data_IF_438402437219
#
_entry.id   IF_438402437219
#
_cell.length_a   1.000
_cell.length_b   1.000
_cell.length_c   1.000
_cell.angle_alpha   90.00
_cell.angle_beta   90.00
_cell.angle_gamma   90.00
#
_symmetry.space_group_name_H-M   'P 1'
#
loop_
_entity.id
_entity.type
_entity.pdbx_description
1 polymer ?
#
# COMPACT_ATOMS: atom_id res chain seq x y z
N UNK A 1 17.99 -1.28 -6.39
CA UNK A 1 18.64 -2.66 -6.14
C UNK A 1 19.93 -1.69 -5.05
N UNK A 2 20.65 -0.91 -5.60
CA UNK A 2 22.01 -0.28 -5.39
C UNK A 2 21.39 0.75 -3.80
N UNK A 3 20.58 1.97 -4.30
CA UNK A 3 19.88 2.83 -3.29
C UNK A 3 19.39 2.34 -1.97
N UNK A 4 18.54 1.07 -2.24
CA UNK A 4 17.89 0.52 -1.32
C UNK A 4 18.33 -0.19 0.07
N UNK A 5 19.37 -0.57 -0.57
CA UNK A 5 20.72 -1.01 0.08
C UNK A 5 21.68 -0.50 0.60
N UNK A 6 21.71 0.80 0.16
CA UNK A 6 22.29 1.96 1.16
C UNK A 6 21.59 2.14 2.30
N UNK A 7 20.92 2.71 1.92
CA UNK A 7 19.15 3.15 3.19
C UNK A 7 19.24 2.61 3.88
N UNK A 8 18.78 1.02 3.92
CA UNK A 8 18.95 0.09 4.47
C UNK A 8 20.39 -0.07 5.70
N UNK A 9 21.41 -0.19 4.91
CA UNK A 9 22.36 -0.01 5.64
C UNK A 9 23.13 0.93 6.69
N UNK A 10 22.35 2.02 6.26
CA UNK A 10 22.26 3.43 6.92
C UNK A 10 21.02 3.72 8.29
N UNK A 11 19.80 2.66 8.14
CA UNK A 11 18.97 2.63 9.35
C UNK A 11 19.49 0.93 9.93
N UNK A 12 20.66 0.43 9.95
CA UNK A 12 21.38 -0.55 10.66
C UNK A 12 21.20 -0.29 12.09
N UNK A 13 21.55 1.02 12.31
CA UNK A 13 21.24 1.68 13.71
C UNK A 13 20.44 2.07 14.44
N UNK A 14 18.97 1.80 13.94
CA UNK A 14 17.90 2.12 14.92
C UNK A 14 17.43 0.72 15.10
N UNK A 15 16.84 0.41 16.50
CA UNK A 15 16.75 -0.86 16.55
C UNK A 15 14.84 -1.01 16.66
N UNK A 16 14.36 -1.17 15.16
CA UNK A 16 12.93 -1.04 14.61
C UNK A 16 12.38 -2.82 15.39
N UNK A 17 11.51 -2.35 15.74
CA UNK A 17 10.52 -3.46 16.53
C UNK A 17 9.35 -3.13 15.08
N UNK A 18 8.40 -4.47 15.06
CA UNK A 18 7.50 -4.59 14.49
C UNK A 18 6.35 -3.59 14.87
N UNK A 19 5.61 -2.48 14.16
CA UNK A 19 5.14 -1.79 13.87
C UNK A 19 3.72 -1.62 13.66
N UNK A 20 3.63 -2.00 12.32
CA UNK A 20 2.57 -2.10 11.18
C UNK A 20 0.94 -2.36 12.02
N UNK A 21 1.44 -3.46 12.61
CA UNK A 21 0.05 -3.82 13.73
C UNK A 21 0.01 -2.78 14.67
N UNK A 22 0.45 -1.72 15.45
CA UNK A 22 0.26 -1.04 16.29
C UNK A 22 -0.23 -0.09 15.41
N UNK A 23 0.16 0.76 14.40
CA UNK A 23 -0.43 1.27 13.39
C UNK A 23 -1.97 1.57 13.11
N UNK A 24 -2.21 0.00 12.50
CA UNK A 24 -3.58 -0.37 12.32
C UNK A 24 -4.81 -0.52 13.14
N UNK A 25 -4.19 -0.80 14.72
CA UNK A 25 -4.70 -0.72 16.33
C UNK A 25 -5.02 0.91 16.19
N UNK A 26 -4.15 1.72 16.10
CA UNK A 26 -4.43 3.17 16.02
C UNK A 26 -5.31 3.66 15.40
N UNK A 27 -5.78 3.39 13.85
CA UNK A 27 -6.55 3.62 12.74
C UNK A 27 -7.60 2.47 13.23
N UNK A 28 -8.03 1.86 14.13
CA UNK A 28 -9.11 0.99 14.51
C UNK A 28 -9.89 2.13 15.81
N UNK A 29 -9.30 2.31 16.63
CA UNK A 29 -8.87 3.46 17.48
C UNK A 29 -9.84 4.61 17.33
N UNK A 30 -9.42 5.24 16.19
CA UNK A 30 -9.91 6.34 15.49
C UNK A 30 -11.17 6.23 14.98
N UNK A 31 -10.79 5.09 14.25
CA UNK A 31 -12.60 4.73 13.95
C UNK A 31 -13.13 5.13 15.09
N UNK A 32 -13.31 4.06 16.14
CA UNK A 32 -14.13 3.72 16.98
C UNK A 32 -14.49 5.35 18.04
N UNK A 33 -13.12 6.05 18.02
CA UNK A 33 -13.60 7.43 18.36
C UNK A 33 -14.49 8.34 17.16
N UNK A 34 -14.12 8.30 16.08
CA UNK A 34 -15.42 8.91 15.26
C UNK A 34 -17.19 8.02 15.14
N UNK A 35 -17.14 7.37 16.02
CA UNK A 35 -18.50 6.81 15.70
C UNK A 35 -18.75 7.17 17.10
N UNK A 36 -18.29 7.53 17.99
CA UNK A 36 -18.67 8.03 19.29
C UNK A 36 -18.85 9.55 19.67
N UNK A 37 -18.02 10.41 18.50
CA UNK A 37 -17.96 11.72 18.38
C UNK A 37 -18.03 12.31 16.78
N UNK A 38 -19.14 12.14 16.19
CA UNK A 38 -19.20 12.40 14.54
C UNK A 38 -19.11 14.07 13.98
N UNK A 39 -19.36 14.77 15.55
CA UNK A 39 -19.93 16.06 15.34
C UNK A 39 -18.12 16.70 15.48
N UNK A 40 -17.61 16.19 15.99
CA UNK A 40 -16.18 16.37 15.56
C UNK A 40 -15.00 16.21 14.70
N UNK A 41 -15.37 15.19 13.81
CA UNK A 41 -14.72 15.33 12.74
C UNK A 41 -13.52 14.75 12.29
N UNK A 42 -13.07 14.43 13.06
CA UNK A 42 -11.50 13.65 13.16
C UNK A 42 -11.06 12.95 12.33
N UNK A 43 -11.43 12.06 11.68
CA UNK A 43 -11.02 12.07 10.01
C UNK A 43 -10.67 13.50 9.62
N UNK A 44 -11.09 13.93 9.00
CA UNK A 44 -11.17 15.12 8.12
C UNK A 44 -10.00 16.38 9.10
N UNK A 45 -9.87 16.39 10.08
CA UNK A 45 -8.65 17.05 11.09
C UNK A 45 -7.40 16.33 10.87
N UNK A 46 -7.27 14.81 10.97
CA UNK A 46 -5.94 13.99 10.84
C UNK A 46 -5.41 14.05 8.90
N UNK A 47 -6.78 14.37 8.05
CA UNK A 47 -6.19 13.38 6.99
C UNK A 47 -5.32 14.88 6.45
N UNK A 48 -4.27 14.62 5.41
CA UNK A 48 -3.80 15.22 4.89
C UNK A 48 -4.09 16.35 3.68
N UNK A 49 -4.41 18.03 3.78
CA UNK A 49 -5.09 18.63 3.48
C UNK A 49 -3.72 19.86 3.38
N UNK A 50 -3.32 20.10 2.03
CA UNK A 50 -2.29 21.17 1.62
C UNK A 50 -2.65 22.60 2.34
N UNK A 51 -3.72 23.60 2.17
CA UNK A 51 -4.10 23.97 2.98
C UNK A 51 -4.06 24.65 4.21
N UNK A 52 -4.55 23.83 5.01
CA UNK A 52 -4.22 23.69 6.20
C UNK A 52 -2.58 23.36 7.00
N UNK A 53 -1.77 22.67 6.10
CA UNK A 53 -0.63 22.27 6.27
C UNK A 53 0.02 23.65 6.10
N UNK A 54 0.07 24.01 5.10
CA UNK A 54 0.55 26.06 4.76
C UNK A 54 0.09 26.48 5.67
N UNK A 55 -1.02 26.82 6.68
CA UNK A 55 -1.49 27.11 7.53
C UNK A 55 -0.59 26.92 9.36
N UNK A 56 0.48 25.76 9.28
CA UNK A 56 1.19 25.60 10.14
C UNK A 56 0.52 24.38 11.01
N UNK A 57 -0.80 23.53 9.98
CA UNK A 57 -0.34 22.38 10.48
C UNK A 57 0.31 21.24 10.34
N UNK A 58 1.33 20.94 10.72
CA UNK A 58 2.27 20.27 10.29
C UNK A 58 2.14 18.83 10.58
N UNK A 59 1.53 18.21 11.94
CA UNK A 59 1.03 17.24 12.36
C UNK A 59 0.57 16.24 11.22
N UNK A 60 -0.19 16.58 10.40
CA UNK A 60 -1.05 16.27 9.14
C UNK A 60 -0.66 15.30 8.16
N UNK A 61 0.77 15.79 8.10
CA UNK A 61 2.00 14.93 7.45
C UNK A 61 2.37 13.05 7.99
N UNK A 62 1.69 13.58 9.51
CA UNK A 62 1.58 12.40 10.16
C UNK A 62 0.84 11.55 10.55
N UNK A 63 -0.74 11.98 11.12
CA UNK A 63 -1.76 12.08 11.15
C UNK A 63 -2.85 11.12 10.24
N UNK A 64 -2.11 11.48 8.87
CA UNK A 64 -2.90 10.42 7.42
C UNK A 64 -2.31 9.45 7.80
N UNK A 65 -1.41 8.99 7.81
CA UNK A 65 -0.77 7.77 8.16
C UNK A 65 -1.53 6.93 8.85
N UNK A 66 -2.13 7.04 9.87
CA UNK A 66 -2.72 6.29 11.01
C UNK A 66 -5.02 6.75 10.70
N UNK A 67 -5.61 7.75 9.15
CA UNK A 67 -6.71 7.35 9.23
C UNK A 67 -7.08 6.58 8.89
N UNK A 68 -9.11 6.22 9.64
CA UNK A 68 -9.47 4.63 9.36
C UNK A 68 -9.88 4.79 7.89
N UNK A 69 -9.81 3.52 7.31
CA UNK A 69 -10.52 3.31 6.38
C UNK A 69 -11.86 3.88 6.26
N UNK A 70 -12.55 4.65 4.88
CA UNK A 70 -13.89 5.13 4.66
C UNK A 70 -14.72 3.69 4.59
N UNK A 71 -16.08 3.97 5.12
CA UNK A 71 -17.20 3.11 4.85
C UNK A 71 -18.11 2.86 6.16
N UNK A 72 -18.84 2.20 6.53
CA UNK A 72 -19.90 1.37 7.11
C UNK A 72 -18.85 0.53 7.98
N UNK A 73 -19.44 0.22 9.74
CA UNK A 73 -18.57 -0.41 10.76
C UNK A 73 -17.96 -1.69 10.11
N UNK A 74 -19.07 -2.39 8.98
CA UNK A 74 -18.20 -3.76 8.33
C UNK A 74 -17.65 -4.06 7.48
N UNK A 75 -17.57 -2.91 6.32
CA UNK A 75 -16.52 -2.69 5.45
C UNK A 75 -15.27 -1.90 6.34
N UNK A 76 -15.13 -1.40 7.19
CA UNK A 76 -14.00 -0.98 8.28
C UNK A 76 -13.12 -1.77 8.60
N UNK A 77 -13.89 -2.60 9.86
CA UNK A 77 -13.94 -3.80 10.37
C UNK A 77 -13.14 -4.89 9.18
N UNK A 78 -13.58 -5.06 7.88
CA UNK A 78 -13.05 -5.95 7.10
C UNK A 78 -11.75 -5.22 6.77
N UNK A 79 -11.52 -4.02 6.06
CA UNK A 79 -10.21 -3.24 5.51
C UNK A 79 -9.45 -3.16 6.78
N UNK A 80 -9.73 -3.12 8.32
CA UNK A 80 -8.61 -3.31 9.09
C UNK A 80 -7.69 -4.67 9.30
N UNK A 81 -8.92 -5.70 9.27
CA UNK A 81 -8.31 -6.84 9.11
C UNK A 81 -7.18 -7.05 8.18
N UNK A 82 -8.04 -6.96 6.72
CA UNK A 82 -7.57 -7.31 5.78
C UNK A 82 -5.79 -5.90 5.83
N UNK A 83 -5.70 -4.73 6.12
CA UNK A 83 -4.65 -4.18 6.34
C UNK A 83 -3.09 -4.66 7.74
N UNK A 84 -3.97 -5.23 8.71
CA UNK A 84 -3.31 -5.69 9.54
C UNK A 84 -2.46 -6.89 9.02
N UNK A 85 -3.46 -8.08 8.54
CA UNK A 85 -2.69 -9.18 7.73
C UNK A 85 -1.69 -9.02 6.78
N UNK A 86 -2.26 -8.32 5.68
CA UNK A 86 -1.06 -7.91 4.72
C UNK A 86 -0.07 -7.35 5.04
N UNK A 87 0.23 -6.73 6.22
CA UNK A 87 1.31 -5.30 6.56
C UNK A 87 1.89 -6.40 7.16
N UNK A 88 1.40 -7.23 8.08
CA UNK A 88 2.15 -8.23 8.76
C UNK A 88 3.19 -9.21 8.73
N UNK A 89 1.75 -9.71 7.30
CA UNK A 89 2.73 -10.82 6.94
C UNK A 89 4.42 -10.48 5.64
N UNK A 90 3.46 -9.04 5.18
CA UNK A 90 5.00 -7.84 4.49
C UNK A 90 6.18 -7.99 5.11
N UNK A 91 5.84 -7.05 6.52
CA UNK A 91 6.93 -6.53 7.22
C UNK A 91 7.89 -7.72 8.33
N UNK A 92 6.98 -9.30 8.49
CA UNK A 92 7.56 -10.48 8.20
C UNK A 92 8.47 -10.73 7.42
N UNK A 93 8.04 -11.05 6.23
CA UNK A 93 8.78 -11.32 5.18
C UNK A 93 10.13 -10.42 4.78
N UNK A 94 10.02 -8.99 4.49
CA UNK A 94 11.07 -8.45 4.50
C UNK A 94 11.79 -8.43 5.12
N UNK A 95 11.07 -8.59 6.52
CA UNK A 95 11.74 -7.64 7.70
C UNK A 95 11.45 -6.23 8.03
N UNK A 96 11.69 -6.01 8.94
CA UNK A 96 10.81 -4.55 9.74
C UNK A 96 11.63 -3.68 9.12
N UNK A 97 12.89 -2.99 8.72
CA UNK A 97 13.60 -2.14 8.43
C UNK A 97 13.18 -1.65 6.74
N UNK A 98 13.26 -2.88 5.88
CA UNK A 98 13.00 -2.70 4.36
C UNK A 98 11.58 -2.15 4.77
N UNK A 99 10.51 -2.73 5.46
CA UNK A 99 9.52 -2.86 5.16
C UNK A 99 9.12 -0.83 5.75
N UNK A 100 9.93 -0.95 7.26
CA UNK A 100 9.73 0.75 7.27
C UNK A 100 10.35 1.52 6.18
N UNK A 101 11.19 1.24 5.22
CA UNK A 101 11.68 1.97 4.32
C UNK A 101 10.63 2.49 3.08
N UNK A 102 9.98 1.02 3.00
CA UNK A 102 9.15 0.69 2.08
C UNK A 102 7.46 2.03 1.95
N UNK A 103 6.99 2.05 3.68
CA UNK A 103 6.29 2.66 4.19
C UNK A 103 6.58 3.89 3.94
N UNK A 104 7.78 4.53 4.31
CA UNK A 104 8.36 6.07 4.41
C UNK A 104 8.28 6.83 2.50
N UNK A 105 8.82 5.95 1.99
CA UNK A 105 9.19 6.27 0.85
C UNK A 105 7.61 6.77 0.02
N UNK A 106 7.03 5.84 0.28
CA UNK A 106 5.31 5.92 -0.17
C UNK A 106 4.68 6.97 0.41
N UNK A 107 5.17 7.40 1.75
CA UNK A 107 4.48 8.48 2.60
C UNK A 107 5.28 9.54 1.57
N UNK A 108 6.16 9.78 1.87
CA UNK A 108 6.65 10.74 0.57
C UNK A 108 6.02 11.18 -0.27
N UNK A 109 5.92 9.61 -0.88
CA UNK A 109 5.59 10.01 -2.37
C UNK A 109 3.69 10.44 -2.62
N UNK A 110 2.85 10.06 -1.07
CA UNK A 110 1.50 10.76 -0.69
C UNK A 110 1.57 12.38 -0.73
N UNK A 111 2.50 12.86 -0.15
CA UNK A 111 2.92 13.81 0.22
C UNK A 111 2.89 15.19 -0.54
N UNK A 112 3.97 14.46 -1.53
CA UNK A 112 4.58 14.71 -2.72
C UNK A 112 3.45 15.24 -3.66
N UNK A 113 2.17 13.70 -4.34
CA UNK A 113 1.26 13.63 -4.88
C UNK A 113 0.18 14.54 -3.99
N UNK A 114 -0.18 15.09 -2.54
CA UNK A 114 -0.65 15.92 -2.09
C UNK A 114 -0.75 18.05 -2.26
N UNK A 115 0.62 18.32 -2.40
CA UNK A 115 0.83 19.03 -2.85
C UNK A 115 0.34 19.90 -4.22
N UNK A 116 0.38 18.65 -5.27
CA UNK A 116 0.21 19.38 -6.45
C UNK A 116 -1.67 18.89 -6.40
N UNK A 117 -2.12 18.15 -5.71
CA UNK A 117 -3.51 17.95 -5.94
C UNK A 117 -4.50 18.37 -4.99
N UNK A 118 -3.67 18.71 -3.54
CA UNK A 118 -4.50 19.73 -2.62
C UNK A 118 -4.84 18.84 -1.62
N UNK A 119 -4.82 17.71 -1.60
CA UNK A 119 -5.09 16.24 -0.90
C UNK A 119 -4.38 15.25 -0.98
N UNK A 120 -4.16 14.37 -0.07
CA UNK A 120 -3.53 12.97 0.67
C UNK A 120 -4.37 12.35 1.19
N UNK A 121 -4.28 11.10 0.71
CA UNK A 121 -4.86 10.06 1.28
C UNK A 121 -3.68 8.57 1.71
N UNK A 122 -3.88 7.61 2.40
CA UNK A 122 -3.54 6.68 2.96
C UNK A 122 -4.16 5.63 1.70
N UNK A 123 -4.91 5.70 1.02
CA UNK A 123 -5.32 4.73 0.41
C UNK A 123 -4.85 4.85 -0.95
N UNK A 124 -3.84 5.33 -1.08
CA UNK A 124 -2.57 4.84 -2.32
C UNK A 124 -1.13 4.44 -1.62
N UNK A 125 -1.15 4.19 -0.43
CA UNK A 125 0.01 3.35 0.45
C UNK A 125 -0.56 2.15 1.07
N UNK A 126 -2.28 1.75 1.35
CA UNK A 126 -2.22 1.01 1.64
C UNK A 126 -2.98 -0.46 0.20
N UNK A 127 -3.02 0.85 -0.75
CA UNK A 127 -3.30 0.04 -1.98
C UNK A 127 -1.51 -0.58 -2.75
N UNK A 128 -0.63 0.32 -2.16
CA UNK A 128 0.81 -0.10 -2.67
C UNK A 128 1.22 -1.47 -2.10
N UNK A 129 0.54 -1.55 -0.77
CA UNK A 129 1.14 -2.76 0.12
C UNK A 129 0.20 -3.91 -0.18
N UNK A 130 -1.22 -4.02 -0.89
CA UNK A 130 -1.99 -4.42 -1.37
C UNK A 130 -1.26 -5.38 -2.58
N UNK A 131 -0.75 -4.16 -3.63
CA UNK A 131 -0.07 -4.68 -4.76
C UNK A 131 1.48 -5.48 -4.23
N UNK A 132 2.00 -4.93 -3.33
CA UNK A 132 3.03 -5.94 -3.01
C UNK A 132 3.03 -7.03 -2.50
N UNK A 133 1.64 -7.40 -1.62
CA UNK A 133 1.45 -8.87 -1.23
C UNK A 133 0.84 -9.33 -2.20
N UNK A 134 0.11 -9.06 -3.70
CA UNK A 134 -0.32 -9.75 -4.69
C UNK A 134 1.29 -10.22 -5.50
N UNK A 135 2.33 -9.42 -5.72
CA UNK A 135 3.27 -10.04 -6.06
C UNK A 135 4.20 -11.12 -5.56
N UNK A 136 4.00 -10.91 -4.31
CA UNK A 136 4.87 -12.01 -3.37
C UNK A 136 3.97 -13.33 -3.22
N UNK A 137 2.72 -12.94 -2.76
CA UNK A 137 1.37 -13.90 -2.90
C UNK A 137 0.69 -14.01 -3.66
N UNK A 138 0.71 -14.44 -5.09
CA UNK A 138 -0.30 -14.30 -6.08
C UNK A 138 -1.59 -15.46 -5.97
N UNK A 139 -0.72 -16.55 -5.34
CA UNK A 139 -1.85 -17.84 -5.24
C UNK A 139 -2.23 -17.87 -3.95
N UNK A 140 -1.97 -16.97 -2.78
CA UNK A 140 -2.87 -17.03 -2.10
C UNK A 140 -4.46 -16.75 -2.37
N UNK A 141 -4.86 -17.48 -1.44
CA UNK A 141 -6.59 -17.39 -1.42
C UNK A 141 -7.07 -16.55 -0.07
N UNK A 142 -8.10 -14.98 0.06
CA UNK A 142 -8.74 -14.46 0.75
C UNK A 142 -9.80 -14.91 0.63
N UNK A 143 -10.46 -15.19 1.67
CA UNK A 143 -11.94 -15.08 2.16
C UNK A 143 -12.73 -13.68 2.05
N UNK A 144 -13.43 -13.42 0.51
CA UNK A 144 -14.08 -12.43 0.73
C UNK A 144 -15.46 -12.75 1.90
N UNK A 145 -15.59 -11.33 2.35
CA UNK A 145 -16.95 -11.37 3.16
C UNK A 145 -16.66 -13.05 3.80
N UNK A 146 -15.89 -13.90 4.31
CA UNK A 146 -15.74 -14.84 4.75
C UNK A 146 -16.52 -15.62 4.18
N UNK A 147 -16.73 -15.85 3.30
CA UNK A 147 -17.87 -16.82 2.12
C UNK A 147 -16.89 -17.88 0.56
N UNK A 148 -16.30 -16.22 0.12
CA UNK A 148 -15.66 -16.74 -1.07
C UNK A 148 -14.25 -16.33 -1.39
N UNK A 149 -13.47 -17.57 -1.39
CA UNK A 149 -11.83 -18.14 -1.53
C UNK A 149 -11.71 -17.32 -3.06
N UNK A 150 -11.24 -16.05 -2.96
CA UNK A 150 -10.62 -15.61 -4.27
C UNK A 150 -9.09 -15.45 -4.20
N UNK A 151 -8.61 -15.67 -4.75
CA UNK A 151 -7.16 -15.63 -5.49
C UNK A 151 -6.66 -14.06 -5.49
N UNK A 152 -5.83 -13.68 -4.54
CA UNK A 152 -5.36 -12.20 -4.55
C UNK A 152 -4.83 -11.53 -5.98
N UNK A 153 -4.39 -12.29 -6.73
CA UNK A 153 -4.06 -12.07 -8.23
C UNK A 153 -5.20 -11.44 -8.63
N UNK A 154 -6.07 -12.39 -8.63
CA UNK A 154 -7.25 -11.65 -9.41
C UNK A 154 -7.96 -10.03 -8.83
N UNK A 155 -8.25 -10.30 -7.32
CA UNK A 155 -8.36 -9.37 -6.96
C UNK A 155 -7.43 -8.23 -6.97
N UNK A 156 -6.05 -7.96 -7.53
CA UNK A 156 -4.80 -7.20 -7.68
C UNK A 156 -5.33 -6.69 -9.17
N UNK A 157 -5.81 -7.50 -9.66
CA UNK A 157 -5.95 -7.42 -11.19
C UNK A 157 -7.59 -6.55 -11.70
N UNK A 158 -8.17 -7.02 -10.59
CA UNK A 158 -9.51 -6.00 -10.43
C UNK A 158 -9.34 -4.86 -10.46
N UNK A 159 -8.77 -4.43 -9.31
CA UNK A 159 -8.32 -3.34 -8.51
C UNK A 159 -7.43 -2.57 -9.75
N UNK A 160 -6.23 -3.13 -10.53
CA UNK A 160 -5.87 -2.37 -11.69
C UNK A 160 -6.76 -1.89 -12.49
N UNK A 161 -7.88 -2.37 -12.71
CA UNK A 161 -8.72 -1.73 -13.73
C UNK A 161 -9.44 -1.03 -13.80
N UNK A 162 -9.74 -1.31 -12.64
CA UNK A 162 -10.64 0.18 -11.54
C UNK A 162 -9.72 1.01 -11.82
N UNK A 163 -8.94 1.19 -11.70
CA UNK A 163 -7.46 2.89 -11.18
C UNK A 163 -7.55 3.00 -12.85
N UNK A 164 -7.45 1.61 -14.09
CA UNK A 164 -7.14 2.58 -15.21
C UNK A 164 -8.50 3.25 -15.75
N UNK A 165 -9.43 2.84 -15.32
CA UNK A 165 -11.04 3.63 -15.88
C UNK A 165 -10.77 4.30 -15.15
N UNK A 166 -10.70 4.71 -14.15
CA UNK A 166 -10.68 5.96 -12.91
C UNK A 166 -9.48 7.04 -13.18
N UNK A 167 -8.50 6.75 -14.13
CA UNK A 167 -7.66 7.43 -14.66
C UNK A 167 -7.97 7.85 -16.17
N UNK A 168 -8.92 7.70 -16.81
CA UNK A 168 -9.86 8.24 -17.92
C UNK A 168 -10.74 8.83 -17.03
N UNK A 169 -11.46 8.32 -16.20
CA UNK A 169 -12.98 9.28 -16.17
C UNK A 169 -13.05 10.21 -14.59
N UNK A 170 -11.94 9.69 -14.11
CA UNK A 170 -11.44 10.35 -12.73
C UNK A 170 -11.10 11.90 -12.46
N UNK A 171 -11.27 12.16 -11.28
CA UNK A 171 -11.02 13.93 -11.04
C UNK A 171 -9.20 14.24 -11.28
N UNK A 172 -8.69 14.77 -11.42
CA UNK A 172 -7.21 15.02 -11.72
C UNK A 172 -6.33 14.57 -10.20
N UNK A 173 -7.16 15.21 -9.24
CA UNK A 173 -6.48 14.60 -8.11
C UNK A 173 -6.01 13.16 -7.38
N UNK A 174 -7.25 12.65 -8.02
CA UNK A 174 -7.18 10.94 -8.31
C UNK A 174 -6.31 10.23 -9.08
N UNK A 175 -5.85 11.07 -10.47
CA UNK A 175 -5.28 10.69 -11.16
C UNK A 175 -3.68 10.86 -10.99
N UNK A 176 -3.35 11.89 -10.35
CA UNK A 176 -1.85 12.21 -9.99
C UNK A 176 -1.72 11.32 -8.59
N UNK A 177 -2.61 10.67 -7.93
CA UNK A 177 -2.49 9.86 -6.77
C UNK A 177 -2.45 8.48 -7.03
N UNK A 178 -3.12 8.29 -8.33
CA UNK A 178 -2.78 6.65 -8.83
C UNK A 178 -1.64 6.51 -9.05
N UNK A 179 -1.28 7.51 -10.38
CA UNK A 179 -0.08 7.28 -10.78
C UNK A 179 1.41 7.22 -9.55
N UNK A 180 1.45 8.48 -8.66
CA UNK A 180 2.46 8.22 -7.66
C UNK A 180 2.07 7.02 -6.66
N UNK A 181 0.85 6.43 -6.56
CA UNK A 181 0.98 4.65 -6.06
C UNK A 181 1.60 3.95 -7.13
N UNK A 182 1.68 3.75 -8.29
CA UNK A 182 1.98 3.06 -9.28
C UNK A 182 3.54 2.89 -9.32
N UNK A 183 4.22 4.37 -9.57
CA UNK A 183 5.87 4.74 -9.38
C UNK A 183 6.39 4.57 -8.58
N UNK A 184 5.02 4.73 -7.03
CA UNK A 184 6.22 4.35 -5.81
C UNK A 184 6.29 1.94 -5.69
N UNK A 185 5.48 1.88 -6.32
CA UNK A 185 5.42 0.39 -6.21
C UNK A 185 6.69 0.34 -7.57
N UNK A 186 6.39 0.97 -8.41
CA UNK A 186 7.46 0.18 -9.51
C UNK A 186 8.79 0.71 -9.07
N UNK A 187 9.10 1.71 -8.32
CA UNK A 187 10.38 1.87 -7.67
C UNK A 187 10.77 1.04 -6.37
N UNK A 188 10.38 0.41 -5.71
CA UNK A 188 10.57 -0.24 -5.01
C UNK A 188 10.32 -1.85 -5.16
N UNK A 189 9.50 -2.17 -6.19
CA UNK A 189 9.56 -3.75 -6.73
C UNK A 189 10.39 -3.66 -8.23
N UNK A 190 10.31 -2.21 -8.58
CA UNK A 190 10.80 -2.61 -10.78
C UNK A 190 12.16 -3.40 -10.69
N UNK A 191 13.26 -3.55 -9.73
CA UNK A 191 13.83 -4.60 -9.58
C UNK A 191 13.61 -5.88 -9.55
N UNK A 192 12.43 -5.91 -8.60
CA UNK A 192 12.44 -7.55 -8.34
C UNK A 192 11.42 -7.97 -9.15
N UNK A 193 10.39 -7.06 -9.50
CA UNK A 193 9.66 -7.76 -10.93
C UNK A 193 9.93 -7.93 -12.49
N UNK A 194 11.24 -6.85 -12.39
CA UNK A 194 11.97 -7.07 -13.66
C UNK A 194 12.50 -8.32 -13.54
N UNK A 195 13.17 -9.37 -12.43
CA UNK A 195 14.42 -10.22 -12.02
C UNK A 195 13.19 -11.07 -12.32
N UNK A 196 11.40 -11.29 -11.25
CA UNK A 196 11.23 -12.01 -11.38
C UNK A 196 10.45 -12.62 -12.89
N UNK A 197 10.01 -11.55 -13.50
CA UNK A 197 9.35 -11.75 -14.98
C UNK A 197 10.64 -11.83 -15.86
N UNK A 198 11.84 -11.67 -15.82
CA UNK A 198 12.86 -12.30 -16.22
C UNK A 198 12.70 -13.77 -15.76
N UNK A 199 12.99 -14.81 -14.89
CA UNK A 199 13.22 -15.55 -14.59
C UNK A 199 11.60 -16.67 -14.67
N UNK A 200 10.73 -15.93 -14.64
CA UNK A 200 9.45 -17.01 -15.34
C UNK A 200 9.31 -16.50 -17.13
N UNK A 201 9.82 -16.05 -17.46
CA UNK A 201 10.34 -15.69 -18.67
C UNK A 201 11.19 -17.15 -19.78
N UNK A 202 12.19 -16.98 -18.43
CA UNK A 202 13.53 -17.80 -18.45
C UNK A 202 13.23 -19.41 -18.56
N UNK A 203 12.29 -19.47 -17.59
CA UNK A 203 11.91 -21.13 -17.56
C UNK A 203 11.01 -21.40 -18.05
N UNK A 204 9.97 -20.40 -18.50
CA UNK A 204 8.92 -20.80 -19.77
C UNK A 204 9.36 -21.38 -21.10
N UNK A 205 10.79 -20.01 -21.04
CA UNK A 205 11.62 -20.73 -22.53
C UNK A 205 12.55 -22.02 -22.52
N UNK A 206 13.10 -22.36 -21.61
CA UNK A 206 13.50 -23.50 -20.51
C UNK A 206 12.53 -24.80 -20.85
N UNK A 207 11.23 -24.93 -20.49
CA UNK A 207 10.29 -25.57 -20.55
C UNK A 207 9.92 -25.77 -22.17
N UNK A 208 10.05 -25.03 -23.03
CA UNK A 208 10.15 -25.37 -24.17
C UNK A 208 10.56 -25.55 -25.24
N UNK A 209 12.03 -25.17 -24.48
CA UNK A 209 12.99 -25.94 -24.90
C UNK A 209 12.71 -27.28 -24.81
N UNK A 210 12.78 -28.04 -23.26
CA UNK A 210 12.85 -29.28 -22.86
C UNK A 210 11.54 -29.83 -24.03
N UNK A 211 10.39 -29.52 -24.09
CA UNK A 211 9.58 -30.02 -24.76
C UNK A 211 9.84 -30.44 -26.61
N UNK A 212 10.74 -29.44 -26.89
CA UNK A 212 11.37 -29.27 -28.20
C UNK A 212 12.38 -30.35 -28.51
N UNK A 213 13.32 -30.46 -27.58
CA UNK A 213 14.23 -31.79 -27.48
C UNK A 213 13.86 -33.06 -27.40
N UNK A 214 12.48 -33.11 -26.71
CA UNK A 214 11.94 -34.16 -26.03
C UNK A 214 10.95 -34.78 -26.77
N UNK A 215 10.91 -34.43 -28.40
CA UNK A 215 10.32 -35.22 -29.56
C UNK A 215 11.52 -35.60 -30.63
#
# INVERSE_FOLDING_TARGET
MKLLNQLERKLYRLPLKPFFRYMVLAMAGIYVLELFFPTFNLISRMSLFTAPLLRGEIWRVLTFLIVPPFGGILQAALSLYFFFFIGTALETRWGVRRFFLFYVIGAVFAIIAAFFTGYGTNLYLNLSLFFAFAVIYPDYQILLFFVLPIKVKWLALLNLIFYFASLINGPVYTRAAIIASLLHILLFFGGDLTNMARSTINQWKRRQAFKKNSR
#
